data_IF_991320106629
#
_entry.id   IF_991320106629
#
_cell.length_a   1.000
_cell.length_b   1.000
_cell.length_c   1.000
_cell.angle_alpha   90.00
_cell.angle_beta   90.00
_cell.angle_gamma   90.00
#
_symmetry.space_group_name_H-M   'P 1'
#
loop_
_entity.id
_entity.type
_entity.pdbx_description
1 polymer ?
#
# COMPACT_ATOMS: atom_id res chain seq x y z
N UNK A 1 -14.72 -3.11 -6.94
CA UNK A 1 -15.06 -3.96 -6.03
C UNK A 1 -14.81 -3.20 -4.28
N UNK A 2 -15.39 -3.73 -4.04
CA UNK A 2 -15.36 -2.98 -2.55
C UNK A 2 -14.67 -4.32 -2.07
N UNK A 3 -12.87 -4.23 -1.61
CA UNK A 3 -12.19 -5.86 -1.18
C UNK A 3 -12.86 -5.49 0.52
N UNK A 4 -13.03 -6.61 1.28
CA UNK A 4 -13.63 -6.82 2.16
C UNK A 4 -12.10 -7.02 3.36
N UNK A 5 -11.18 -6.28 3.20
CA UNK A 5 -10.28 -6.35 4.10
C UNK A 5 -10.23 -6.76 5.38
N UNK A 6 -11.84 -6.45 6.31
CA UNK A 6 -11.74 -6.47 7.74
C UNK A 6 -11.40 -8.25 8.16
N UNK A 7 -11.63 -9.38 6.78
CA UNK A 7 -11.60 -10.56 6.66
C UNK A 7 -10.49 -11.09 6.37
N UNK A 8 -9.38 -10.27 6.26
CA UNK A 8 -8.23 -10.74 5.98
C UNK A 8 -7.31 -10.83 7.39
N UNK A 9 -6.66 -12.05 7.92
CA UNK A 9 -5.51 -11.92 8.75
C UNK A 9 -4.35 -10.79 8.26
N UNK A 10 -3.89 -10.38 9.59
CA UNK A 10 -2.78 -9.39 9.19
C UNK A 10 -1.39 -9.64 8.36
N UNK A 11 -1.44 -10.75 7.85
CA UNK A 11 -0.57 -11.12 6.98
C UNK A 11 -0.95 -10.45 5.43
N UNK A 12 -2.27 -10.94 5.40
CA UNK A 12 -2.82 -10.61 4.20
C UNK A 12 -2.66 -9.17 3.54
N UNK A 13 -3.25 -8.38 4.38
CA UNK A 13 -3.02 -6.93 3.80
C UNK A 13 -1.37 -6.23 3.95
N UNK A 14 -0.77 -7.11 4.13
CA UNK A 14 0.78 -6.72 4.20
C UNK A 14 1.22 -6.94 2.57
N UNK A 15 0.78 -8.37 2.38
CA UNK A 15 0.85 -8.79 0.99
C UNK A 15 0.04 -8.06 0.08
N UNK A 16 -1.03 -8.02 0.20
CA UNK A 16 -1.73 -6.98 -0.77
C UNK A 16 -1.10 -5.76 -0.80
N UNK A 17 -0.50 -4.95 0.58
CA UNK A 17 -0.32 -3.47 0.47
C UNK A 17 1.10 -3.44 -0.86
N UNK A 18 1.92 -4.45 -0.60
CA UNK A 18 3.15 -5.18 -1.68
C UNK A 18 2.83 -5.12 -3.13
N UNK A 19 1.59 -6.09 -2.87
CA UNK A 19 1.41 -5.69 -4.76
C UNK A 19 0.60 -4.93 -5.21
N UNK A 20 0.27 -4.15 -4.53
CA UNK A 20 -0.61 -2.91 -4.88
C UNK A 20 0.24 -1.73 -5.43
N UNK A 21 1.43 -1.73 -4.69
CA UNK A 21 2.13 -0.49 -4.47
C UNK A 21 3.43 -0.46 -5.57
N UNK A 22 3.84 -2.23 -6.29
CA UNK A 22 4.25 -2.77 -7.17
C UNK A 22 3.39 -2.28 -8.70
N UNK A 23 2.08 -2.65 -8.36
CA UNK A 23 1.20 -2.40 -9.62
C UNK A 23 1.03 -0.64 -9.28
N UNK A 24 0.97 -0.24 -8.74
CA UNK A 24 1.07 1.12 -8.72
C UNK A 24 2.55 1.61 -9.59
N UNK A 25 3.61 1.65 -9.28
CA UNK A 25 4.87 1.93 -9.36
C UNK A 25 5.03 1.17 -11.55
N UNK A 26 3.89 0.23 -11.56
CA UNK A 26 4.14 -0.15 -12.85
C UNK A 26 3.36 0.91 -13.83
N UNK A 27 2.67 1.28 -13.29
CA UNK A 27 0.89 1.65 -13.94
C UNK A 27 1.67 2.93 -14.21
N UNK A 28 2.90 3.49 -13.50
CA UNK A 28 3.63 4.79 -14.19
C UNK A 28 4.39 4.91 -15.46
N UNK A 29 3.24 5.25 -16.51
CA UNK A 29 3.88 5.13 -18.22
C UNK A 29 3.53 6.70 -18.12
N UNK A 30 4.62 7.76 -18.04
CA UNK A 30 4.03 9.48 -18.42
C UNK A 30 3.16 9.53 -19.92
N UNK A 31 3.79 8.66 -21.09
CA UNK A 31 3.38 8.97 -21.99
C UNK A 31 2.40 8.14 -22.79
N UNK A 32 1.41 7.46 -21.43
CA UNK A 32 -0.22 6.83 -21.67
C UNK A 32 -0.50 7.71 -20.90
N UNK A 33 -1.78 7.99 -21.47
CA UNK A 33 -2.79 8.93 -21.01
C UNK A 33 -3.82 8.01 -20.28
N UNK A 34 -3.69 6.63 -20.24
CA UNK A 34 -4.18 5.73 -19.29
C UNK A 34 -3.93 5.28 -18.47
N UNK A 35 -2.12 5.94 -17.83
CA UNK A 35 -1.86 5.44 -17.27
C UNK A 35 -2.28 6.33 -15.43
N UNK A 36 -2.46 7.63 -16.04
CA UNK A 36 -3.03 8.46 -14.74
C UNK A 36 -4.24 7.63 -14.19
N UNK A 37 -4.88 7.05 -14.73
CA UNK A 37 -6.33 6.53 -14.14
C UNK A 37 -5.93 5.11 -13.19
N UNK A 38 -5.18 4.30 -13.75
CA UNK A 38 -4.57 3.01 -13.08
C UNK A 38 -3.77 3.17 -11.99
N UNK A 39 -3.25 4.45 -12.38
CA UNK A 39 -2.12 4.85 -11.07
C UNK A 39 -2.61 5.09 -9.95
N UNK A 40 -4.07 6.58 -9.95
CA UNK A 40 -4.94 6.48 -9.17
C UNK A 40 -5.59 5.27 -8.50
N UNK A 41 -6.24 4.98 -9.40
CA UNK A 41 -6.81 3.41 -8.93
C UNK A 41 -6.15 2.51 -7.68
N UNK A 42 -4.61 2.43 -8.29
CA UNK A 42 -4.25 1.39 -7.03
C UNK A 42 -3.48 2.88 -6.04
N UNK A 43 -3.36 3.67 -6.54
CA UNK A 43 -3.26 4.88 -4.99
C UNK A 43 -4.22 4.96 -4.05
N UNK A 44 -5.37 4.32 -4.62
CA UNK A 44 -6.82 4.59 -3.65
C UNK A 44 -6.80 2.75 -3.08
N UNK A 45 -6.45 2.16 -3.98
CA UNK A 45 -6.53 0.97 -3.09
C UNK A 45 -5.60 0.76 -2.27
N UNK A 46 -3.89 0.90 -2.34
CA UNK A 46 -3.04 1.38 -1.30
C UNK A 46 -3.26 1.79 0.12
N UNK A 47 -3.72 3.04 -0.13
CA UNK A 47 -4.62 3.97 1.07
C UNK A 47 -5.83 2.91 2.16
N UNK A 48 -6.82 2.36 1.13
CA UNK A 48 -7.60 1.78 1.88
C UNK A 48 -7.04 0.53 2.63
N UNK A 49 -5.77 0.38 2.06
CA UNK A 49 -5.33 -1.26 2.93
C UNK A 49 -4.32 -0.91 4.26
N UNK A 50 -4.11 0.77 4.02
CA UNK A 50 -3.00 1.27 5.15
C UNK A 50 -4.45 1.90 6.33
N UNK A 51 -5.54 2.71 5.55
CA UNK A 51 -6.35 3.07 6.72
C UNK A 51 -7.15 1.14 7.54
N UNK A 52 -7.45 0.38 6.25
CA UNK A 52 -7.67 -0.51 7.25
C UNK A 52 -7.07 -0.87 8.65
N UNK A 53 -5.42 -1.61 8.15
CA UNK A 53 -4.48 -1.72 9.24
C UNK A 53 -4.23 -0.41 10.34
N UNK A 54 -4.40 0.76 9.86
CA UNK A 54 -4.86 2.04 11.15
C UNK A 54 -5.65 1.95 12.01
N UNK A 55 -6.98 1.26 11.42
CA UNK A 55 -7.96 0.91 12.64
C UNK A 55 -8.12 -0.50 13.17
N UNK A 56 -7.16 -0.93 12.89
CA UNK A 56 -7.10 -2.14 13.51
C UNK A 56 -6.47 -2.10 15.31
N UNK A 57 -6.96 -2.42 16.29
CA UNK A 57 -6.43 -2.23 17.75
C UNK A 57 -4.95 -2.22 17.74
N UNK A 58 -4.18 -1.32 18.30
CA UNK A 58 -2.95 -0.98 18.32
C UNK A 58 -1.87 -0.33 16.96
N UNK A 59 -2.84 0.06 16.10
CA UNK A 59 -2.29 0.39 15.22
C UNK A 59 -1.43 -0.91 14.09
N UNK A 60 -2.02 -1.58 12.86
CA UNK A 60 -1.35 -2.67 12.49
C UNK A 60 -0.27 -2.80 11.51
N UNK A 61 -0.43 -0.60 11.08
CA UNK A 61 0.27 -0.54 9.99
C UNK A 61 1.75 -0.88 10.56
N UNK A 62 2.24 -1.14 11.78
CA UNK A 62 2.93 -1.64 11.84
C UNK A 62 4.36 -2.87 11.67
N UNK A 63 3.46 -3.50 10.79
CA UNK A 63 3.79 -4.98 10.22
C UNK A 63 3.61 -4.92 8.51
N UNK A 64 3.93 -3.30 8.26
CA UNK A 64 4.20 -2.39 7.09
C UNK A 64 5.94 -2.15 7.22
N UNK A 65 6.04 -1.64 8.13
CA UNK A 65 7.54 -1.14 8.52
C UNK A 65 8.95 -2.25 8.03
N UNK A 66 8.78 -3.58 8.20
CA UNK A 66 10.01 -4.12 7.10
C UNK A 66 10.08 -4.44 5.64
N UNK A 67 8.62 -3.82 5.21
CA UNK A 67 8.83 -3.46 3.69
C UNK A 67 9.54 -1.65 3.50
N UNK A 68 10.11 -0.79 4.46
CA UNK A 68 11.17 0.19 4.25
C UNK A 68 12.54 -0.30 3.56
N UNK A 69 12.96 -1.64 3.63
CA UNK A 69 13.99 -2.30 3.58
C UNK A 69 13.56 -3.33 1.58
N UNK A 70 12.30 -3.04 0.96
CA UNK A 70 11.90 -3.75 -0.09
C UNK A 70 12.61 -3.40 -1.39
N UNK A 71 13.35 -4.40 -2.01
CA UNK A 71 14.26 -3.88 -3.44
C UNK A 71 13.20 -3.38 -4.38
N UNK A 72 11.69 -2.78 -4.33
CA UNK A 72 11.05 -1.92 -4.95
C UNK A 72 11.03 -0.74 -4.46
N UNK A 73 10.95 0.61 -4.95
CA UNK A 73 11.61 1.71 -4.75
C UNK A 73 9.85 2.34 -4.78
N UNK A 74 8.90 1.66 -5.13
CA UNK A 74 7.56 2.44 -5.12
C UNK A 74 6.77 1.37 -4.01
N UNK A 75 7.66 0.50 -3.51
CA UNK A 75 6.94 -0.22 -2.12
C UNK A 75 7.76 0.69 -0.91
N UNK A 76 9.14 1.17 -1.03
CA UNK A 76 10.12 1.70 0.09
C UNK A 76 9.04 3.51 0.39
N UNK A 77 8.63 3.89 -0.62
CA UNK A 77 7.86 4.91 -0.96
C UNK A 77 6.70 5.28 -0.41
N UNK A 78 5.81 4.00 -0.61
CA UNK A 78 4.36 4.39 0.04
C UNK A 78 4.31 3.71 1.21
N UNK A 79 5.35 2.49 1.26
CA UNK A 79 5.69 2.16 3.05
C UNK A 79 6.12 3.52 3.73
N UNK A 80 6.48 4.34 3.68
CA UNK A 80 7.84 5.38 4.73
C UNK A 80 6.27 6.60 4.66
N UNK A 81 5.49 6.48 3.38
CA UNK A 81 4.34 7.16 3.56
C UNK A 81 3.60 7.04 4.82
N UNK A 82 3.05 5.75 4.69
CA UNK A 82 1.80 5.55 5.73
C UNK A 82 2.57 4.71 7.30
N UNK A 83 3.67 4.61 7.33
CA UNK A 83 4.47 4.64 8.34
C UNK A 83 5.36 5.10 9.33
N UNK A 84 5.49 6.75 8.79
CA UNK A 84 6.36 7.79 9.25
C UNK A 84 5.80 8.09 10.92
N UNK A 85 4.37 7.82 11.03
CA UNK A 85 4.18 8.27 12.54
C UNK A 85 4.41 6.90 13.33
N UNK A 86 4.53 5.84 12.82
CA UNK A 86 4.94 4.68 13.78
C UNK A 86 6.97 4.36 13.78
N UNK A 87 7.29 5.11 12.76
CA UNK A 87 8.80 4.84 12.72
C UNK A 87 9.26 5.85 12.19
N UNK A 88 9.10 7.44 12.42
CA UNK A 88 9.74 8.64 12.09
C UNK A 88 11.31 8.79 11.74
#
# INVERSE_FOLDING_TARGET
MKRNLSRLSDEAPRDLFETLAIKQGDAWAPEDPKALWRYEKFYFEIRDVALELQSRPGDARRILIPLLEHENWQVRLKTGTYVFALAP
#
